data_IF_307521768715
#
_entry.id   IF_307521768715
#
_cell.length_a   1.000
_cell.length_b   1.000
_cell.length_c   1.000
_cell.angle_alpha   90.00
_cell.angle_beta   90.00
_cell.angle_gamma   90.00
#
_symmetry.space_group_name_H-M   'P 1'
#
loop_
_entity.id
_entity.type
_entity.pdbx_description
1 polymer ?
#
# COMPACT_ATOMS: atom_id res chain seq x y z
N UNK A 1 -31.09 41.34 -12.34
CA UNK A 1 -29.52 40.90 -11.41
C UNK A 1 -30.03 40.45 -10.13
N UNK A 2 -30.11 38.97 -9.79
CA UNK A 2 -28.66 38.26 -9.72
C UNK A 2 -28.09 38.51 -7.80
N UNK A 3 -28.59 37.84 -7.23
CA UNK A 3 -27.26 37.32 -6.71
C UNK A 3 -27.73 36.19 -5.63
N UNK A 4 -27.10 34.57 -5.82
CA UNK A 4 -27.37 33.85 -5.36
C UNK A 4 -26.77 33.78 -3.66
N UNK A 5 -27.58 33.73 -2.82
CA UNK A 5 -26.99 33.94 -0.73
C UNK A 5 -26.04 31.91 -1.27
N UNK A 6 -24.48 32.10 -1.41
CA UNK A 6 -24.44 30.46 -0.65
C UNK A 6 -24.17 30.40 0.49
N UNK A 7 -24.60 29.70 1.39
CA UNK A 7 -24.14 29.42 2.70
C UNK A 7 -23.19 28.50 3.05
N UNK A 8 -21.83 28.97 3.08
CA UNK A 8 -21.20 27.87 3.83
C UNK A 8 -21.41 28.07 5.47
N UNK A 9 -21.44 26.60 5.81
CA UNK A 9 -21.69 26.95 7.29
C UNK A 9 -20.49 26.15 7.85
N UNK A 10 -19.28 27.08 8.16
CA UNK A 10 -18.00 26.64 8.66
C UNK A 10 -18.38 27.21 10.44
N UNK A 11 -18.58 26.23 11.02
CA UNK A 11 -18.87 26.39 12.88
C UNK A 11 -17.43 26.78 13.19
N UNK A 12 -17.13 27.88 13.26
CA UNK A 12 -16.08 28.30 14.22
C UNK A 12 -16.12 28.55 15.64
N UNK A 13 -15.72 27.11 16.48
CA UNK A 13 -15.39 27.14 17.76
C UNK A 13 -13.85 27.48 18.21
N UNK A 14 -13.52 28.87 18.64
CA UNK A 14 -12.58 29.05 19.36
C UNK A 14 -11.08 28.77 18.73
N UNK A 15 -10.40 29.61 18.04
CA UNK A 15 -8.63 29.60 17.99
C UNK A 15 -7.78 28.76 19.21
N UNK A 16 -7.21 27.87 18.62
CA UNK A 16 -6.00 27.21 18.98
C UNK A 16 -5.33 27.65 17.68
N UNK A 17 -4.09 28.40 17.95
CA UNK A 17 -2.91 28.77 17.22
C UNK A 17 -2.35 27.30 17.58
N UNK A 18 -2.42 26.21 16.88
CA UNK A 18 -1.75 24.99 16.48
C UNK A 18 -0.37 25.64 16.05
N UNK A 19 0.92 26.67 16.44
CA UNK A 19 2.52 26.64 16.06
C UNK A 19 2.53 24.69 16.45
N UNK A 20 2.54 23.82 15.39
CA UNK A 20 3.43 22.49 15.93
C UNK A 20 4.43 22.47 14.61
N UNK A 21 5.49 22.50 15.09
CA UNK A 21 6.82 22.29 14.63
C UNK A 21 7.02 21.03 15.38
N UNK A 22 6.59 20.13 14.73
CA UNK A 22 7.08 18.58 14.74
C UNK A 22 8.07 18.20 14.31
N UNK A 23 8.81 17.44 14.80
CA UNK A 23 10.44 16.87 14.24
C UNK A 23 9.89 15.58 12.99
N UNK A 24 9.87 16.05 12.01
CA UNK A 24 9.86 15.39 10.35
C UNK A 24 11.07 14.65 10.76
N UNK A 25 11.35 13.43 11.35
CA UNK A 25 12.42 12.28 11.39
C UNK A 25 11.61 10.82 12.14
N UNK A 26 11.22 10.33 11.39
CA UNK A 26 11.28 8.65 11.48
C UNK A 26 10.14 8.26 10.35
N UNK A 27 9.61 8.97 9.71
CA UNK A 27 8.45 7.86 9.57
C UNK A 27 7.99 7.70 7.90
N UNK A 28 8.90 8.29 7.30
CA UNK A 28 9.62 7.95 5.76
C UNK A 28 9.29 6.64 5.09
N UNK A 29 9.84 5.57 5.98
CA UNK A 29 10.00 4.17 4.97
C UNK A 29 8.76 3.32 4.93
N UNK A 30 7.74 3.74 6.53
CA UNK A 30 6.47 2.63 6.04
C UNK A 30 5.66 3.18 4.90
N UNK A 31 5.61 4.47 3.92
CA UNK A 31 4.18 4.69 3.47
C UNK A 31 4.56 4.25 2.27
N UNK A 32 5.99 4.32 1.49
CA UNK A 32 6.13 3.36 0.21
C UNK A 32 5.65 2.27 0.31
N UNK A 33 6.53 1.70 1.19
CA UNK A 33 6.33 -0.28 0.86
C UNK A 33 4.68 -0.53 0.54
N UNK A 34 3.87 0.17 1.65
CA UNK A 34 2.52 -0.29 2.23
C UNK A 34 1.97 0.42 0.99
N UNK A 35 2.19 1.57 -0.27
CA UNK A 35 1.31 1.83 -1.53
C UNK A 35 1.69 0.76 -2.03
N UNK A 36 2.91 0.32 -2.53
CA UNK A 36 3.19 -0.71 -3.17
C UNK A 36 2.18 -1.48 -3.14
N UNK A 37 2.13 -2.24 -2.06
CA UNK A 37 0.99 -3.31 -1.52
C UNK A 37 -0.12 -3.20 -2.03
N UNK A 38 -0.36 -2.25 -1.76
CA UNK A 38 -2.14 -1.74 -1.92
C UNK A 38 -2.02 -1.09 -3.45
N UNK A 39 -1.21 -0.67 -4.06
CA UNK A 39 -1.45 -0.83 -5.46
C UNK A 39 -1.04 -2.17 -6.74
N UNK A 40 -0.16 -3.17 -5.80
CA UNK A 40 -0.29 -4.17 -6.75
C UNK A 40 -1.98 -5.01 -6.24
N UNK A 41 -2.28 -4.99 -5.53
CA UNK A 41 -3.76 -5.76 -4.35
C UNK A 41 -5.06 -4.85 -5.46
N UNK A 42 -4.62 -4.01 -5.58
CA UNK A 42 -6.14 -3.07 -6.34
C UNK A 42 -6.03 -3.18 -7.89
N UNK A 43 -4.87 -3.07 -8.58
CA UNK A 43 -4.60 -3.21 -9.52
C UNK A 43 -4.47 -4.50 -10.46
N UNK A 44 -3.88 -5.81 -9.33
CA UNK A 44 -3.33 -6.72 -10.09
C UNK A 44 -2.39 -6.93 -11.20
N UNK A 45 -1.52 -5.75 -11.34
CA UNK A 45 -0.97 -5.80 -12.12
C UNK A 45 1.12 -6.32 -11.98
N UNK A 46 1.59 -6.64 -12.72
CA UNK A 46 2.83 -7.49 -12.84
C UNK A 46 3.84 -6.44 -12.10
N UNK A 47 3.75 -5.53 -12.25
CA UNK A 47 4.51 -4.26 -11.23
C UNK A 47 3.47 -3.05 -11.08
N UNK A 48 3.55 -2.48 -9.63
CA UNK A 48 2.49 -0.95 -9.79
C UNK A 48 3.03 0.22 -10.39
N UNK A 49 2.59 0.82 -10.74
CA UNK A 49 2.31 2.16 -11.60
C UNK A 49 2.76 3.28 -10.74
N UNK A 50 3.96 3.75 -11.04
CA UNK A 50 4.53 5.00 -9.81
C UNK A 50 3.49 6.11 -9.88
N UNK A 51 2.72 6.10 -10.58
CA UNK A 51 2.20 7.47 -9.91
C UNK A 51 0.94 6.85 -9.43
N UNK A 52 0.27 5.72 -9.10
CA UNK A 52 -0.52 5.20 -8.59
C UNK A 52 -0.11 4.94 -6.92
N UNK A 53 1.49 4.67 -6.73
CA UNK A 53 1.79 4.57 -5.46
C UNK A 53 2.01 5.67 -5.24
N UNK A 54 2.55 6.46 -5.72
CA UNK A 54 2.62 8.37 -5.16
C UNK A 54 1.54 8.94 -4.60
N UNK A 55 -0.07 8.28 -5.19
CA UNK A 55 -1.36 9.17 -5.06
C UNK A 55 -1.80 8.37 -3.66
N UNK A 56 -1.70 6.83 -3.96
CA UNK A 56 -1.84 6.42 -2.42
C UNK A 56 -0.90 6.82 -1.22
N UNK A 57 0.23 6.90 -1.70
CA UNK A 57 1.02 7.34 -0.54
C UNK A 57 0.57 8.82 0.19
N UNK A 58 0.87 9.47 -0.53
CA UNK A 58 0.47 11.01 -0.21
C UNK A 58 -1.24 10.74 0.33
N UNK A 59 -2.21 9.97 -0.23
CA UNK A 59 -3.67 10.15 0.26
C UNK A 59 -3.79 9.07 2.06
N UNK A 60 -2.43 8.85 2.13
CA UNK A 60 -2.67 8.19 3.01
C UNK A 60 -1.77 8.81 4.18
N UNK A 61 -0.70 9.61 3.71
CA UNK A 61 -0.10 10.24 4.82
C UNK A 61 -1.27 11.55 4.78
N UNK A 62 -2.21 12.47 4.15
CA UNK A 62 -3.71 13.13 4.37
C UNK A 62 -3.92 12.68 5.38
N UNK A 63 -4.62 11.48 4.75
CA UNK A 63 -6.04 10.96 5.79
C UNK A 63 -5.21 10.16 7.55
N UNK A 64 -3.86 9.84 7.65
CA UNK A 64 -3.72 9.96 8.78
C UNK A 64 -3.07 11.36 9.39
N UNK A 65 -2.58 12.42 8.95
CA UNK A 65 -2.62 13.22 9.50
C UNK A 65 -3.97 13.97 9.89
N UNK A 66 -4.98 13.96 9.15
CA UNK A 66 -6.34 14.52 9.41
C UNK A 66 -7.24 13.81 10.71
N UNK A 67 -7.20 12.05 10.43
CA UNK A 67 -7.17 11.71 11.81
C UNK A 67 -6.22 11.29 11.98
N UNK A 68 -5.38 11.30 13.49
CA UNK A 68 -4.21 10.79 14.23
C UNK A 68 -5.14 9.39 14.44
N UNK A 69 -6.19 9.02 14.76
CA UNK A 69 -6.46 7.59 15.12
C UNK A 69 -6.21 6.30 14.15
N UNK A 70 -5.90 6.70 12.78
CA UNK A 70 -5.51 6.10 11.87
C UNK A 70 -3.95 5.94 11.48
N UNK A 71 -3.47 7.01 12.50
CA UNK A 71 -2.14 7.13 12.08
C UNK A 71 -1.21 5.85 12.65
N UNK A 72 -1.92 4.69 13.24
CA UNK A 72 -1.07 3.76 13.77
C UNK A 72 -1.60 2.43 12.64
N UNK A 73 -2.75 2.71 12.11
CA UNK A 73 -2.85 1.52 10.92
C UNK A 73 -2.27 1.63 9.85
N UNK A 74 -1.99 0.49 9.32
CA UNK A 74 -1.16 -0.35 8.11
C UNK A 74 -1.92 -1.28 7.46
N UNK A 75 -1.85 -1.21 5.68
CA UNK A 75 -1.83 -2.36 5.16
C UNK A 75 -1.16 -3.45 5.07
N UNK A 76 -1.26 -4.39 5.82
CA UNK A 76 0.07 -5.90 5.75
C UNK A 76 -0.13 -6.16 4.73
N UNK A 77 -1.00 -6.18 3.84
CA UNK A 77 -1.32 -7.31 2.74
C UNK A 77 -1.03 -8.84 2.76
N UNK A 78 -1.33 -9.43 1.58
CA UNK A 78 -1.71 -10.41 1.52
C UNK A 78 0.17 -11.41 1.25
N UNK A 79 1.09 -11.04 1.03
CA UNK A 79 2.43 -11.22 0.58
C UNK A 79 2.92 -10.34 0.14
N UNK A 80 4.56 -10.56 0.55
CA UNK A 80 5.54 -9.55 -0.02
C UNK A 80 5.90 -9.52 -0.88
N UNK A 81 5.89 -8.11 -2.08
CA UNK A 81 6.31 -7.86 -3.05
C UNK A 81 7.26 -8.32 -3.45
N UNK A 82 7.55 -8.98 -4.37
CA UNK A 82 8.96 -9.62 -5.35
C UNK A 82 9.50 -10.41 -4.44
N UNK A 83 8.41 -11.12 -3.76
CA UNK A 83 9.44 -12.44 -3.02
C UNK A 83 8.15 -13.52 -3.20
N UNK A 84 9.41 -15.15 -3.61
CA UNK A 84 8.87 -16.20 -3.56
C UNK A 84 9.87 -17.21 -3.05
N UNK A 85 8.73 -18.15 -2.23
CA UNK A 85 9.26 -19.06 -2.27
C UNK A 85 9.09 -20.17 -3.47
N UNK A 86 10.30 -21.11 -3.80
CA UNK A 86 10.50 -21.96 -4.93
C UNK A 86 10.89 -23.54 -4.05
N UNK A 87 10.53 -24.37 -4.74
CA UNK A 87 10.41 -25.98 -4.32
C UNK A 87 11.12 -26.24 -5.90
N UNK A 88 11.92 -27.26 -5.03
CA UNK A 88 12.84 -27.89 -6.11
C UNK A 88 13.28 -27.16 -7.58
N UNK A 89 13.96 -26.47 -7.57
CA UNK A 89 14.90 -25.95 -8.72
C UNK A 89 15.74 -26.41 -8.80
N UNK A 90 16.21 -26.84 -10.01
CA UNK A 90 17.09 -27.34 -10.95
C UNK A 90 18.65 -25.71 -11.10
N UNK A 91 19.86 -26.66 -11.53
CA UNK A 91 20.96 -25.43 -11.31
C UNK A 91 20.76 -24.65 -12.75
N UNK A 92 20.50 -25.59 -13.80
CA UNK A 92 19.97 -25.42 -15.09
C UNK A 92 18.79 -24.17 -15.07
N UNK A 93 17.81 -24.49 -14.12
CA UNK A 93 16.46 -23.44 -14.18
C UNK A 93 17.03 -22.19 -13.29
N UNK A 94 17.62 -22.22 -12.60
CA UNK A 94 18.20 -21.42 -11.37
C UNK A 94 19.40 -20.31 -12.40
N UNK A 95 20.18 -20.61 -13.22
CA UNK A 95 21.00 -19.86 -14.24
C UNK A 95 19.88 -19.62 -15.22
N UNK A 96 19.01 -20.06 -15.75
CA UNK A 96 18.48 -19.35 -16.45
C UNK A 96 17.51 -18.17 -16.23
N UNK A 97 17.03 -18.53 -15.18
CA UNK A 97 15.97 -17.17 -14.26
C UNK A 97 17.07 -15.94 -13.89
N UNK A 98 18.65 -16.56 -13.57
CA UNK A 98 19.50 -15.60 -13.14
C UNK A 98 19.90 -14.51 -14.47
N UNK A 99 19.75 -15.25 -15.55
CA UNK A 99 20.60 -14.31 -16.71
C UNK A 99 18.75 -13.75 -17.64
N UNK A 100 18.05 -13.54 -16.97
CA UNK A 100 16.21 -12.99 -17.70
C UNK A 100 16.20 -11.92 -16.98
N UNK A 101 15.29 -11.24 -17.05
CA UNK A 101 15.12 -9.53 -16.81
C UNK A 101 14.07 -10.29 -15.10
N UNK A 102 14.08 -11.21 -14.88
CA UNK A 102 13.56 -11.46 -13.59
C UNK A 102 14.58 -12.17 -12.65
N UNK A 103 16.01 -11.42 -13.23
CA UNK A 103 17.12 -11.68 -11.89
C UNK A 103 16.85 -11.44 -10.62
N UNK A 104 16.85 -12.74 -9.54
CA UNK A 104 16.72 -12.11 -8.08
C UNK A 104 17.93 -11.64 -7.31
N UNK A 105 17.69 -10.75 -6.94
CA UNK A 105 19.17 -10.11 -6.16
C UNK A 105 19.31 -10.55 -5.12
N UNK A 106 18.62 -12.04 -4.31
CA UNK A 106 19.00 -12.63 -3.38
C UNK A 106 18.08 -13.92 -3.39
N UNK A 107 19.07 -15.21 -3.56
CA UNK A 107 18.96 -16.19 -3.54
C UNK A 107 18.94 -16.80 -1.55
N UNK A 108 18.20 -17.41 -0.94
CA UNK A 108 18.17 -18.02 0.41
C UNK A 108 17.73 -19.37 0.00
N UNK A 109 18.72 -20.24 0.76
CA UNK A 109 18.74 -21.61 0.34
C UNK A 109 17.91 -22.29 1.86
N UNK A 110 17.98 -21.26 2.87
CA UNK A 110 17.40 -22.12 4.35
C UNK A 110 15.86 -20.89 4.41
N UNK A 111 14.60 -21.89 3.91
CA UNK A 111 13.36 -21.07 4.43
C UNK A 111 13.24 -22.44 5.73
N UNK A 112 12.97 -21.29 6.37
CA UNK A 112 12.04 -22.11 7.98
C UNK A 112 10.85 -22.89 7.42
N UNK A 113 10.16 -22.88 6.61
CA UNK A 113 9.57 -23.89 6.34
C UNK A 113 9.25 -25.35 5.90
N UNK A 114 10.22 -25.11 4.92
CA UNK A 114 10.61 -26.47 4.76
C UNK A 114 11.97 -26.77 3.97
N UNK A 115 12.49 -28.18 4.19
CA UNK A 115 13.76 -28.03 3.44
C UNK A 115 13.68 -28.35 2.05
N UNK A 116 15.15 -27.80 1.15
CA UNK A 116 14.77 -27.58 -0.42
C UNK A 116 14.30 -26.36 -0.34
N UNK A 117 13.03 -25.38 0.46
CA UNK A 117 12.67 -24.17 -0.31
C UNK A 117 13.65 -23.30 -0.44
N UNK A 118 13.66 -22.28 -1.31
CA UNK A 118 14.44 -21.78 -1.64
C UNK A 118 13.59 -20.00 -1.65
N UNK A 119 14.28 -18.99 -0.67
CA UNK A 119 13.58 -17.86 -1.18
C UNK A 119 13.96 -16.71 -1.67
N UNK A 120 13.22 -16.83 -3.09
CA UNK A 120 14.16 -15.28 -4.04
C UNK A 120 13.51 -14.17 -3.17
N UNK A 121 14.08 -13.18 -3.77
CA UNK A 121 14.18 -11.77 -3.28
C UNK A 121 14.24 -10.86 -4.98
N UNK A 122 13.64 -10.48 -5.47
CA UNK A 122 13.63 -9.81 -6.63
C UNK A 122 14.21 -8.44 -6.52
N UNK A 123 14.10 -7.73 -7.68
CA UNK A 123 14.28 -6.23 -7.82
C UNK A 123 13.61 -5.47 -7.70
N UNK A 124 12.40 -6.06 -8.23
CA UNK A 124 11.01 -4.90 -8.52
C UNK A 124 10.26 -5.33 -7.53
N UNK A 125 9.41 -4.69 -7.12
CA UNK A 125 8.11 -5.25 -6.24
C UNK A 125 7.03 -5.70 -7.26
N UNK A 126 7.61 -6.98 -7.84
CA UNK A 126 6.48 -7.73 -8.60
C UNK A 126 5.11 -8.35 -7.65
N UNK A 127 3.53 -8.54 -8.50
CA UNK A 127 3.08 -9.22 -8.10
C UNK A 127 3.22 -10.85 -7.66
N UNK A 128 3.61 -11.06 -6.65
CA UNK A 128 3.97 -12.24 -6.36
C UNK A 128 3.18 -13.68 -6.92
N UNK A 129 1.77 -13.24 -7.16
CA UNK A 129 0.77 -14.96 -7.84
C UNK A 129 1.49 -14.87 -9.26
N UNK A 130 1.48 -13.40 -10.08
CA UNK A 130 1.65 -13.18 -11.38
C UNK A 130 3.38 -13.62 -11.97
N UNK A 131 3.87 -13.17 -10.71
CA UNK A 131 5.01 -13.59 -10.97
C UNK A 131 5.31 -15.49 -11.20
N UNK A 132 4.93 -15.76 -10.09
CA UNK A 132 5.08 -17.13 -10.06
C UNK A 132 4.56 -18.23 -11.27
N UNK A 133 3.33 -17.42 -11.31
CA UNK A 133 2.81 -18.16 -13.24
C UNK A 133 3.63 -17.61 -14.13
N UNK A 134 3.96 -16.68 -13.99
CA UNK A 134 5.21 -16.54 -15.44
C UNK A 134 6.22 -17.26 -15.30
N UNK A 135 7.02 -17.36 -13.91
CA UNK A 135 8.39 -18.21 -14.19
C UNK A 135 8.00 -19.92 -13.97
N UNK A 136 6.73 -20.28 -13.62
CA UNK A 136 6.57 -21.79 -13.96
C UNK A 136 5.87 -21.65 -15.33
N UNK A 137 5.46 -20.63 -16.15
CA UNK A 137 5.12 -20.86 -17.89
C UNK A 137 6.75 -20.59 -18.53
N UNK A 138 8.00 -20.07 -18.10
CA UNK A 138 9.23 -19.72 -18.95
C UNK A 138 9.89 -20.88 -18.41
N UNK A 139 10.66 -20.76 -16.99
CA UNK A 139 11.11 -21.86 -16.73
C UNK A 139 10.64 -22.94 -16.22
N UNK A 140 9.47 -23.48 -16.20
CA UNK A 140 8.61 -24.83 -15.53
C UNK A 140 9.18 -25.47 -13.86
N UNK A 141 8.89 -24.24 -13.06
CA UNK A 141 9.33 -24.67 -11.79
C UNK A 141 8.22 -23.90 -10.82
N UNK A 142 7.70 -24.87 -10.07
CA UNK A 142 6.58 -24.02 -9.25
C UNK A 142 7.10 -23.43 -8.08
N UNK A 143 6.47 -22.01 -8.07
CA UNK A 143 6.48 -21.04 -6.52
C UNK A 143 5.31 -20.34 -6.22
N UNK A 144 5.73 -20.26 -5.05
CA UNK A 144 4.78 -19.46 -3.84
C UNK A 144 4.72 -18.06 -3.70
N UNK A 145 4.13 -17.38 -3.25
CA UNK A 145 3.82 -15.87 -2.45
C UNK A 145 4.35 -16.24 -1.12
N UNK A 146 5.47 -15.25 -0.93
CA UNK A 146 5.67 -14.65 0.66
C UNK A 146 4.40 -14.45 0.88
N UNK A 147 4.35 -15.02 2.04
CA UNK A 147 2.77 -14.22 3.20
C UNK A 147 3.39 -13.44 3.75
N UNK A 148 2.50 -12.09 3.88
CA UNK A 148 2.88 -10.65 4.55
C UNK A 148 2.89 -11.10 6.27
N UNK A 149 2.13 -12.26 6.73
CA UNK A 149 2.14 -12.29 8.03
C UNK A 149 3.34 -13.40 8.99
N UNK A 150 4.19 -13.78 7.87
CA UNK A 150 5.22 -14.85 8.66
C UNK A 150 6.29 -14.08 9.70
N UNK A 151 5.98 -12.75 9.75
CA UNK A 151 6.57 -11.96 10.72
C UNK A 151 6.19 -11.46 12.12
N UNK A 152 4.20 -12.00 11.57
CA UNK A 152 3.74 -12.22 12.62
C UNK A 152 3.15 -10.65 13.95
N UNK A 153 1.83 -10.65 13.69
CA UNK A 153 1.77 -9.25 15.10
C UNK A 153 1.95 -10.84 16.48
N UNK A 154 3.65 -9.61 17.17
CA UNK A 154 3.57 -10.75 18.36
C UNK A 154 2.35 -11.09 19.47
N UNK A 155 1.50 -10.50 19.48
CA UNK A 155 0.45 -10.17 20.83
C UNK A 155 -1.01 -10.57 20.12
N UNK A 156 -1.03 -11.32 19.17
CA UNK A 156 -2.63 -12.20 18.67
C UNK A 156 -3.45 -11.15 18.17
N UNK A 157 -3.17 -9.98 18.12
CA UNK A 157 -4.00 -8.80 17.79
C UNK A 157 -4.21 -9.02 16.00
N UNK A 158 -5.42 -9.08 15.73
CA UNK A 158 -5.48 -8.80 13.71
C UNK A 158 -5.08 -7.39 13.55
N UNK A 159 -4.19 -7.19 12.53
CA UNK A 159 -3.92 -5.77 12.39
C UNK A 159 -5.03 -5.46 11.73
N UNK A 160 -5.58 -4.61 11.89
CA UNK A 160 -6.35 -3.06 10.90
C UNK A 160 -6.68 -3.10 9.61
N UNK A 161 -6.98 -3.48 9.13
CA UNK A 161 -6.69 -4.03 7.14
C UNK A 161 -7.06 -2.43 6.83
N UNK A 162 -6.20 -1.75 5.89
CA UNK A 162 -6.59 -0.85 4.95
C UNK A 162 -6.98 -1.36 3.69
N UNK A 163 -8.09 -0.81 3.05
CA UNK A 163 -8.66 -1.60 1.89
C UNK A 163 -8.81 -0.72 0.82
N UNK A 164 -8.12 -0.51 -0.41
CA UNK A 164 -8.21 0.98 -1.44
C UNK A 164 -9.22 0.31 -2.67
N UNK A 165 -10.13 0.74 -2.68
CA UNK A 165 -10.84 0.37 -4.16
C UNK A 165 -10.27 1.68 -4.92
N UNK A 166 -9.47 1.49 -6.01
CA UNK A 166 -9.15 2.22 -6.67
C UNK A 166 -10.24 2.63 -8.12
N UNK A 167 -11.07 2.35 -8.50
CA UNK A 167 -12.08 2.40 -9.15
C UNK A 167 -12.84 3.89 -8.76
N UNK A 168 -13.04 3.63 -7.32
CA UNK A 168 -13.66 4.74 -6.68
C UNK A 168 -12.84 5.80 -5.95
N UNK A 169 -11.83 5.94 -5.78
CA UNK A 169 -10.45 6.47 -5.31
C UNK A 169 -10.91 6.06 -3.61
N UNK A 170 -11.16 5.15 -3.50
CA UNK A 170 -11.77 4.92 -1.84
C UNK A 170 -11.27 3.76 -0.83
N UNK A 171 -10.41 4.59 0.38
CA UNK A 171 -10.02 3.94 1.22
C UNK A 171 -11.22 3.31 2.51
N UNK A 172 -11.17 2.05 2.79
CA UNK A 172 -12.00 1.52 3.91
C UNK A 172 -10.65 1.36 4.77
N UNK A 173 -11.22 1.42 6.12
CA UNK A 173 -10.78 1.28 7.40
C UNK A 173 -11.41 -0.08 8.27
N UNK A 174 -11.54 -1.37 8.18
CA UNK A 174 -11.90 -1.82 8.74
C UNK A 174 -11.44 -2.43 10.21
N UNK A 175 -12.07 -2.12 11.35
CA UNK A 175 -11.86 -2.62 12.23
C UNK A 175 -12.50 -4.59 12.01
N UNK A 176 -11.37 -5.30 12.18
CA UNK A 176 -11.60 -6.85 12.04
C UNK A 176 -13.11 -7.38 12.41
N UNK A 177 -13.26 -7.66 11.08
CA UNK A 177 -14.22 -9.32 10.58
C UNK A 177 -14.67 -9.11 9.07
N UNK A 178 -13.83 -9.50 8.04
CA UNK A 178 -14.15 -9.68 6.56
C UNK A 178 -14.63 -11.21 6.80
N UNK A 179 -15.31 -12.01 7.64
CA UNK A 179 -15.37 -13.45 7.15
C UNK A 179 -16.70 -13.33 8.38
N UNK A 180 -17.05 -12.39 8.95
CA UNK A 180 -18.73 -12.33 9.53
C UNK A 180 -19.48 -11.05 8.92
N UNK A 181 -19.42 -10.50 8.41
CA UNK A 181 -20.35 -9.49 7.70
C UNK A 181 -21.17 -10.10 6.64
N UNK A 182 -21.98 -11.34 6.59
CA UNK A 182 -22.89 -11.85 5.75
C UNK A 182 -23.93 -11.40 6.74
N UNK A 183 -24.08 -9.62 6.37
CA UNK A 183 -25.30 -8.70 6.14
C UNK A 183 -24.92 -7.58 7.67
N UNK A 184 -24.56 -6.87 7.50
CA UNK A 184 -24.72 -5.42 7.66
C UNK A 184 -23.91 -5.30 8.70
N UNK A 185 -23.04 -5.07 8.72
CA UNK A 185 -21.97 -4.40 9.90
C UNK A 185 -21.97 -2.80 9.30
N UNK A 186 -22.57 -1.78 10.08
CA UNK A 186 -22.25 -0.20 9.98
C UNK A 186 -20.80 0.01 10.75
N UNK A 187 -19.72 0.19 10.51
CA UNK A 187 -18.63 0.80 11.10
C UNK A 187 -17.58 1.15 9.71
N UNK A 188 -17.82 1.39 8.14
CA UNK A 188 -16.97 1.31 7.30
C UNK A 188 -16.80 2.98 7.89
N UNK A 189 -15.34 3.30 8.15
CA UNK A 189 -14.71 4.47 7.80
C UNK A 189 -14.35 4.66 6.18
N UNK A 190 -14.81 5.01 5.70
CA UNK A 190 -14.10 5.58 4.48
C UNK A 190 -13.84 6.70 3.60
N UNK A 191 -12.78 6.98 3.33
CA UNK A 191 -12.47 8.47 3.05
C UNK A 191 -12.47 7.86 1.22
N UNK A 192 -12.80 9.11 0.29
CA UNK A 192 -12.55 9.26 -0.85
C UNK A 192 -12.06 10.34 -1.01
N UNK A 193 -11.22 10.24 -2.13
CA UNK A 193 -10.36 11.51 -2.04
C UNK A 193 -10.67 11.58 -3.78
N UNK A 194 -11.09 12.59 -4.17
CA UNK A 194 -11.29 12.73 -5.63
C UNK A 194 -10.04 14.16 -5.95
N UNK A 195 -9.47 13.92 -7.21
CA UNK A 195 -9.03 15.11 -7.78
C UNK A 195 -9.70 15.55 -8.91
N UNK A 196 -9.96 16.40 -8.77
CA UNK A 196 -10.58 17.27 -9.71
C UNK A 196 -9.70 17.45 -11.02
N UNK A 197 -9.22 16.85 -11.85
CA UNK A 197 -8.65 16.92 -13.14
C UNK A 197 -9.11 18.01 -14.11
N UNK A 198 -10.00 18.81 -13.97
CA UNK A 198 -10.62 19.90 -14.58
C UNK A 198 -10.73 21.15 -13.26
N UNK A 199 -10.65 20.97 -12.40
CA UNK A 199 -9.93 22.62 -11.72
C UNK A 199 -8.87 23.44 -12.03
N UNK A 200 -8.49 24.47 -12.80
CA UNK A 200 -7.82 25.41 -13.41
C UNK A 200 -7.34 26.37 -11.93
N UNK A 201 -7.01 25.69 -10.71
CA UNK A 201 -7.43 26.21 -9.70
C UNK A 201 -5.73 24.97 -8.59
N UNK A 202 -4.96 25.30 -9.14
CA UNK A 202 -3.57 24.14 -8.58
C UNK A 202 -3.02 25.32 -7.33
N UNK A 203 -3.78 25.60 -6.87
CA UNK A 203 -3.20 27.00 -5.52
C UNK A 203 -3.93 26.49 -4.25
N UNK A 204 -4.59 25.79 -4.11
CA UNK A 204 -4.66 25.39 -2.50
C UNK A 204 -3.50 24.64 -2.31
N UNK A 205 -2.78 23.74 -2.85
CA UNK A 205 -1.13 23.29 -2.56
C UNK A 205 -0.36 23.84 -2.26
N UNK A 206 -0.33 24.71 -3.48
CA UNK A 206 0.29 25.70 -3.46
C UNK A 206 0.67 26.68 -2.85
N UNK A 207 -0.48 27.38 -2.23
CA UNK A 207 -0.48 28.47 -1.09
C UNK A 207 -0.35 27.94 0.42
N UNK A 208 -0.19 26.70 0.49
CA UNK A 208 0.33 26.19 2.07
C UNK A 208 1.46 26.02 1.95
N UNK A 209 2.14 25.92 0.82
CA UNK A 209 3.99 26.29 0.69
C UNK A 209 4.44 27.28 0.78
N UNK A 210 3.86 28.54 0.00
CA UNK A 210 4.17 29.79 -0.24
C UNK A 210 3.92 31.03 1.21
N UNK A 211 2.98 30.44 2.06
CA UNK A 211 3.18 30.92 3.46
C UNK A 211 3.62 30.47 4.62
N UNK A 212 4.52 29.83 3.84
CA UNK A 212 5.90 29.40 5.06
C UNK A 212 7.19 29.11 5.16
N UNK A 213 7.42 30.76 4.02
CA UNK A 213 8.60 31.09 3.17
C UNK A 213 8.90 31.99 3.54
N UNK A 214 8.97 32.58 5.07
CA UNK A 214 8.96 33.99 5.45
C UNK A 214 9.70 33.77 6.91
#
# INVERSE_FOLDING_TARGET
>A
MSQLKFFVFIVFLSGVEISIQAPLRTKEKYGREEAIKIALESTGELIPRPKMVEKIKSDLELIRYLDPNLASRTHVGKWKPGQLYIKEISKEQLDQVQESEFKPIKAISESTMEPGTILMVFAKPYHPEHLSKLLKLRFGFDSYPVPANEDGPQDGEQPDQIVYNHELSTYYFNPVNGYNCKKGCLTQYAVSIFVDENSEEDDFARTAWENNAL
#
